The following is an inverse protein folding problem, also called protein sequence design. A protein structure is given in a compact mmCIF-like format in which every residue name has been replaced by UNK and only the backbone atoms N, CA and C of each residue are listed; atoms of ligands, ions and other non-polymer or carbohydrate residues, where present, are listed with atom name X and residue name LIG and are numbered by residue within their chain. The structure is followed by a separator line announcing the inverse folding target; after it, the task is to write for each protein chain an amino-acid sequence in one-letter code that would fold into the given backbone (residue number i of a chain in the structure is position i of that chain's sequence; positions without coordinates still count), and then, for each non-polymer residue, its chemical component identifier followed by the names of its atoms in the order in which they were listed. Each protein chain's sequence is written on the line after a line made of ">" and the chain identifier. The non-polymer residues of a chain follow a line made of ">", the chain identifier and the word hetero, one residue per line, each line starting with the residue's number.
data_IF_608984335787
#
_entry.id   IF_608984335787
#
_cell.length_a   1.000
_cell.length_b   1.000
_cell.length_c   1.000
_cell.angle_alpha   90.00
_cell.angle_beta   90.00
_cell.angle_gamma   90.00
#
_symmetry.space_group_name_H-M   'P 1'
#
loop_
_entity.id
_entity.type
_entity.pdbx_description
1 polymer ?
#
# COMPACT_ATOMS: atom_id res chain seq x y z
N UNK A 1 -16.02 5.93 -9.17
CA UNK A 1 -17.35 4.92 -8.45
C UNK A 1 -16.41 4.40 -7.89
N UNK A 2 -16.56 4.33 -6.38
CA UNK A 2 -15.57 2.78 -6.02
C UNK A 2 -16.37 1.65 -5.77
N UNK A 3 -15.82 0.55 -5.98
CA UNK A 3 -16.53 -0.59 -6.41
C UNK A 3 -15.98 -1.21 -4.85
N UNK A 4 -16.57 -1.78 -4.23
CA UNK A 4 -17.19 -2.21 -2.67
C UNK A 4 -16.38 -3.65 -3.09
N UNK A 5 -14.96 -4.16 -2.11
CA UNK A 5 -14.28 -5.42 -2.63
C UNK A 5 -14.69 -6.27 -1.42
N UNK A 6 -16.32 -6.82 -1.43
CA UNK A 6 -16.67 -7.97 -1.00
C UNK A 6 -16.03 -8.89 -0.89
N UNK A 7 -15.28 -9.75 -1.76
CA UNK A 7 -15.36 -11.06 -2.00
C UNK A 7 -13.34 -11.41 -1.58
N UNK A 8 -13.50 -12.70 -0.69
CA UNK A 8 -12.15 -13.66 -0.92
C UNK A 8 -11.49 -14.13 -2.08
N UNK A 9 -12.45 -13.35 -3.08
CA UNK A 9 -11.67 -13.79 -4.33
C UNK A 9 -10.68 -12.84 -5.16
N UNK A 10 -9.37 -13.05 -5.19
CA UNK A 10 -8.59 -12.27 -5.90
C UNK A 10 -9.05 -11.59 -7.01
N UNK A 11 -8.78 -10.79 -7.26
CA UNK A 11 -9.00 -9.81 -8.50
C UNK A 11 -8.27 -8.73 -8.88
N UNK A 12 -8.12 -8.23 -10.21
CA UNK A 12 -7.51 -6.64 -10.78
C UNK A 12 -8.90 -5.74 -10.59
N UNK A 13 -8.66 -4.74 -9.18
CA UNK A 13 -8.93 -3.53 -9.23
C UNK A 13 -8.62 -2.10 -10.16
N UNK A 14 -9.26 -1.30 -10.55
CA UNK A 14 -8.68 0.01 -11.09
C UNK A 14 -7.60 0.66 -9.67
N UNK A 15 -6.66 1.08 -9.91
CA UNK A 15 -5.25 1.76 -8.61
C UNK A 15 -6.04 2.98 -9.08
N UNK A 16 -6.29 3.92 -7.25
CA UNK A 16 -7.70 5.00 -7.28
C UNK A 16 -6.30 5.95 -7.92
N UNK A 17 -6.33 6.60 -8.95
CA UNK A 17 -6.35 7.97 -9.62
C UNK A 17 -5.40 8.71 -8.08
N UNK A 18 -3.72 9.25 -8.16
CA UNK A 18 -3.47 10.16 -7.43
C UNK A 18 -3.20 9.80 -5.33
N UNK A 19 -3.70 8.28 -5.44
CA UNK A 19 -3.00 8.11 -4.08
C UNK A 19 -1.71 8.34 -4.03
N UNK A 20 -1.60 9.10 -2.64
CA UNK A 20 -0.16 8.79 -2.29
C UNK A 20 0.92 7.93 -2.00
N UNK A 21 2.07 7.48 -2.87
CA UNK A 21 2.87 6.35 -2.60
C UNK A 21 4.39 6.54 -2.55
N UNK A 22 4.89 5.52 -1.62
CA UNK A 22 5.98 5.80 -1.09
C UNK A 22 6.84 5.54 -2.59
N UNK A 23 6.53 4.57 -3.27
CA UNK A 23 6.90 4.64 -4.58
C UNK A 23 5.72 4.70 -5.97
N UNK A 24 5.96 5.17 -6.82
CA UNK A 24 5.34 5.35 -7.95
C UNK A 24 4.62 3.91 -8.44
N UNK A 25 3.10 3.76 -8.76
CA UNK A 25 2.35 2.96 -8.95
C UNK A 25 1.85 3.41 -10.43
N UNK A 26 3.37 2.64 -11.37
CA UNK A 26 2.77 3.04 -12.96
C UNK A 26 1.52 2.31 -13.91
N UNK A 27 0.89 1.32 -12.94
CA UNK A 27 0.05 0.26 -13.97
C UNK A 27 -1.80 0.56 -13.15
N UNK A 28 -2.38 0.82 -14.37
CA UNK A 28 -3.58 1.19 -13.87
C UNK A 28 -4.71 0.54 -13.41
N UNK A 29 -4.05 -0.56 -13.17
CA UNK A 29 -4.71 -1.75 -12.07
C UNK A 29 -3.67 -2.29 -11.10
N UNK A 30 -4.33 -2.79 -10.17
CA UNK A 30 -3.25 -3.73 -9.13
C UNK A 30 -3.97 -4.86 -8.77
N UNK A 31 -3.34 -6.09 -8.54
CA UNK A 31 -3.88 -7.06 -7.84
C UNK A 31 -4.30 -7.47 -6.81
N UNK A 32 -5.55 -7.97 -6.06
CA UNK A 32 -5.90 -7.99 -4.98
C UNK A 32 -5.71 -9.08 -4.06
N UNK A 33 -4.66 -9.36 -3.70
CA UNK A 33 -4.21 -10.57 -3.20
C UNK A 33 -5.37 -11.39 -2.32
N UNK A 34 -5.71 -12.36 -1.98
CA UNK A 34 -6.51 -13.09 -1.33
C UNK A 34 -6.55 -12.99 -0.21
N UNK A 35 -5.06 -12.60 0.93
CA UNK A 35 -4.95 -12.81 2.31
C UNK A 35 -5.00 -11.06 2.54
N UNK A 36 -5.38 -9.92 1.51
CA UNK A 36 -5.54 -8.46 2.06
C UNK A 36 -6.68 -8.67 2.56
N UNK A 37 -8.03 -9.32 2.65
CA UNK A 37 -9.28 -9.38 3.49
C UNK A 37 -9.05 -9.20 4.56
N UNK A 38 -8.35 -10.86 5.23
CA UNK A 38 -7.86 -11.00 6.75
C UNK A 38 -6.80 -10.10 6.85
N UNK A 39 -5.86 -9.46 6.26
CA UNK A 39 -5.12 -8.30 6.90
C UNK A 39 -6.40 -7.04 7.02
N UNK A 40 -7.15 -6.80 6.40
CA UNK A 40 -7.94 -5.75 6.62
C UNK A 40 -8.80 -5.91 7.76
N UNK A 41 -9.50 -6.87 7.94
CA UNK A 41 -10.43 -7.33 9.05
C UNK A 41 -9.49 -7.64 10.12
N UNK A 42 -8.35 -7.95 10.57
CA UNK A 42 -7.19 -8.07 11.44
C UNK A 42 -6.89 -6.46 11.65
N UNK A 43 -6.92 -5.21 10.57
CA UNK A 43 -6.42 -3.92 11.12
C UNK A 43 -7.87 -3.44 12.27
N UNK A 44 -8.78 -3.36 11.42
CA UNK A 44 -10.51 -3.17 12.00
C UNK A 44 -10.73 -3.72 13.27
N UNK A 45 -10.19 -4.80 13.54
CA UNK A 45 -10.25 -5.27 14.83
C UNK A 45 -9.25 -5.03 15.95
N UNK A 46 -7.88 -4.97 15.53
CA UNK A 46 -7.24 -3.86 16.28
C UNK A 46 -8.16 -2.44 16.79
N UNK A 47 -8.36 -1.59 15.82
CA UNK A 47 -9.13 -0.63 15.93
C UNK A 47 -10.10 -0.59 17.33
N UNK A 48 -10.91 -1.27 16.85
CA UNK A 48 -12.07 -1.74 17.57
C UNK A 48 -11.74 -2.17 19.18
N UNK A 49 -10.53 -2.88 18.91
CA UNK A 49 -9.66 -3.59 20.63
C UNK A 49 -9.03 -2.27 20.97
N UNK A 50 -9.13 -1.28 20.57
CA UNK A 50 -8.73 0.12 21.47
C UNK A 50 -7.26 0.70 21.09
N UNK A 51 -6.64 -0.12 20.12
CA UNK A 51 -5.25 0.00 19.37
C UNK A 51 -5.02 1.66 18.65
N UNK A 52 -4.77 2.66 19.03
CA UNK A 52 -3.89 3.88 17.96
C UNK A 52 -3.67 3.49 16.55
N UNK A 53 -2.99 2.37 16.48
CA UNK A 53 -1.79 1.92 15.43
C UNK A 53 -1.04 0.69 15.42
N UNK A 54 -1.55 0.30 13.90
CA UNK A 54 -1.05 -0.84 13.66
C UNK A 54 0.03 -0.75 12.74
N UNK A 55 0.71 -1.47 12.17
CA UNK A 55 1.70 -2.21 11.26
C UNK A 55 1.44 -3.02 10.75
N UNK A 56 1.69 -2.68 9.62
CA UNK A 56 1.89 -3.92 8.90
C UNK A 56 2.75 -3.65 7.47
N UNK A 57 3.89 -4.90 8.01
CA UNK A 57 5.31 -5.14 7.37
C UNK A 57 5.49 -6.05 6.53
N UNK A 58 6.79 -6.01 5.62
CA UNK A 58 7.12 -7.25 4.60
C UNK A 58 8.40 -6.66 4.08
N UNK A 59 8.38 -7.47 3.15
CA UNK A 59 9.64 -7.64 2.66
C UNK A 59 9.55 -6.46 1.51
N UNK A 60 10.33 -5.56 0.31
CA UNK A 60 10.26 -4.91 -0.79
C UNK A 60 9.39 -5.60 -1.53
N UNK A 61 8.10 -4.81 -2.15
CA UNK A 61 7.45 -5.78 -3.23
C UNK A 61 6.35 -6.86 -2.50
N UNK A 62 6.19 -7.17 -1.47
CA UNK A 62 5.26 -7.80 -1.20
C UNK A 62 3.70 -7.42 -1.09
N UNK A 63 3.61 -6.08 -1.96
CA UNK A 63 2.24 -5.49 -1.83
C UNK A 63 1.53 -5.25 -1.06
N UNK A 64 2.17 -4.10 -0.21
CA UNK A 64 2.33 -3.26 0.94
C UNK A 64 0.92 -2.30 0.59
N UNK A 65 2.06 -1.41 -0.61
CA UNK A 65 1.69 -0.40 -1.56
C UNK A 65 -0.08 -0.41 -1.89
N UNK A 66 -0.43 -1.66 -2.49
CA UNK A 66 -1.93 -2.09 -3.45
C UNK A 66 -2.21 -2.79 -2.07
N UNK A 67 -1.78 -3.10 -0.84
CA UNK A 67 -2.99 -3.47 -0.05
C UNK A 67 -3.35 -2.03 0.77
N UNK A 68 -2.80 -1.07 0.84
CA UNK A 68 -3.14 0.52 1.48
C UNK A 68 -4.14 0.60 -0.06
N UNK A 69 -4.13 0.87 -0.83
CA UNK A 69 -5.09 1.31 -1.92
C UNK A 69 -6.10 0.80 -1.82
N UNK A 70 -6.14 -1.09 -1.27
CA UNK A 70 -7.43 -1.95 -1.17
C UNK A 70 -8.07 -1.14 0.39
N UNK A 71 -7.45 -1.01 1.12
CA UNK A 71 -7.95 -0.19 2.60
C UNK A 71 -8.49 0.74 2.20
N UNK A 72 -7.58 1.72 1.60
CA UNK A 72 -8.35 2.68 1.48
C UNK A 72 -9.88 2.69 1.19
N UNK A 73 -9.54 2.22 -0.65
CA UNK A 73 -10.82 2.04 -1.17
C UNK A 73 -11.96 1.51 -0.65
N UNK A 74 -11.61 0.46 0.17
CA UNK A 74 -12.73 -0.60 0.86
C UNK A 74 -13.28 0.25 2.31
N UNK A 75 -12.54 0.63 3.01
CA UNK A 75 -12.64 1.99 4.35
C UNK A 75 -13.64 3.13 3.91
N UNK A 76 -13.23 3.30 2.80
CA UNK A 76 -14.42 4.60 2.64
C UNK A 76 -15.37 4.66 2.31
N UNK A 77 -15.90 3.33 1.46
CA UNK A 77 -17.24 2.51 1.27
C UNK A 77 -17.51 2.78 2.73
N UNK A 78 -17.02 1.29 3.62
CA UNK A 78 -17.55 1.13 4.51
C UNK A 78 -17.88 2.49 5.78
N UNK A 79 -17.10 3.29 5.77
CA UNK A 79 -17.53 4.56 6.35
C UNK A 79 -17.37 5.54 5.97
N UNK A 80 -18.21 5.68 5.11
CA UNK A 80 -17.92 7.08 4.82
C UNK A 80 -18.54 8.23 5.09
N UNK A 81 -18.61 8.52 6.66
CA UNK A 81 -18.64 9.37 7.34
C UNK A 81 -17.50 10.12 8.22
N UNK A 82 -16.24 9.10 8.03
CA UNK A 82 -14.93 9.30 8.53
C UNK A 82 -14.08 9.95 7.67
N UNK A 83 -13.45 10.70 8.15
CA UNK A 83 -12.26 11.52 8.00
C UNK A 83 -10.68 10.43 7.17
N UNK A 84 -10.61 10.28 5.71
CA UNK A 84 -9.35 9.18 6.03
C UNK A 84 -7.88 10.60 5.44
N UNK A 85 -7.15 10.17 5.89
CA UNK A 85 -5.68 10.58 5.74
C UNK A 85 -4.86 9.84 5.29
N UNK A 86 -4.55 9.83 3.64
CA UNK A 86 -3.50 9.15 3.37
C UNK A 86 -2.00 9.74 2.74
N UNK A 87 -0.77 9.78 3.56
CA UNK A 87 0.52 9.98 3.36
C UNK A 87 1.46 8.94 2.71
N UNK A 88 1.99 9.36 1.89
CA UNK A 88 3.78 9.28 1.34
C UNK A 88 4.72 9.49 2.16
N UNK A 89 5.41 8.67 2.31
CA UNK A 89 7.16 9.06 3.05
C UNK A 89 8.42 8.95 1.82
N UNK A 90 9.26 9.68 2.07
CA UNK A 90 10.28 9.10 0.83
C UNK A 90 11.05 8.05 2.09
N UNK A 91 12.14 7.82 1.32
CA UNK A 91 12.93 6.33 1.91
C UNK A 91 13.62 7.51 3.58
N UNK A 92 13.80 8.59 3.44
CA UNK A 92 14.35 8.97 4.32
C UNK A 92 13.42 9.53 5.55
N UNK A 93 12.19 9.28 5.48
CA UNK A 93 10.78 9.34 6.50
C UNK A 93 10.39 10.63 6.72
N UNK A 94 10.33 11.61 4.96
CA UNK A 94 10.01 12.94 5.09
C UNK A 94 8.77 12.70 4.12
N UNK A 95 7.61 13.42 4.89
CA UNK A 95 6.22 13.33 3.21
C UNK A 95 6.39 13.78 2.67
N UNK A 96 6.21 12.51 1.25
CA UNK A 96 6.41 13.38 0.14
C UNK A 96 4.88 13.76 -0.68
N UNK A 97 3.65 13.19 -0.16
CA UNK A 97 2.77 13.43 -0.79
C UNK A 97 1.36 13.13 -0.05
N UNK A 98 0.07 14.22 0.45
CA UNK A 98 -0.56 13.53 1.30
C UNK A 98 -2.09 14.05 0.62
N UNK A 99 -3.01 12.99 0.96
CA UNK A 99 -4.43 13.16 0.34
C UNK A 99 -5.60 12.98 1.59
N UNK A 100 -6.42 14.15 1.47
CA UNK A 100 -7.43 13.73 2.63
C UNK A 100 -8.72 13.14 1.75
N UNK A 101 -9.76 12.39 2.12
CA UNK A 101 -10.93 11.95 1.77
C UNK A 101 -12.13 12.23 2.96
N UNK A 102 -12.81 12.26 2.34
CA UNK A 102 -14.29 13.01 3.22
C UNK A 102 -15.40 12.70 2.02
N UNK A 103 -16.71 12.55 2.96
CA UNK A 103 -17.71 12.45 1.70
C UNK A 103 -17.88 13.45 1.23
N UNK A 104 -17.07 14.20 1.16
CA UNK A 104 -17.44 15.80 0.26
C UNK A 104 -16.62 15.58 -1.10
N UNK A 105 -15.45 14.89 -0.71
CA UNK A 105 -14.73 14.40 -1.64
C UNK A 105 -13.23 13.95 -1.41
N UNK A 106 -12.07 14.80 -2.32
CA UNK A 106 -10.79 14.08 -1.99
C UNK A 106 -9.98 15.80 -2.34
N UNK A 107 -9.32 15.94 -1.45
CA UNK A 107 -8.57 17.14 -1.45
C UNK A 107 -6.84 16.56 -1.44
N UNK A 108 -6.22 17.03 -2.35
CA UNK A 108 -4.62 16.51 -2.39
C UNK A 108 -4.30 17.80 -2.39
N UNK A 109 -2.79 17.52 -2.16
CA UNK A 109 -1.54 19.34 -2.08
C UNK A 109 -0.45 18.31 -1.83
N UNK A 110 0.70 18.81 -2.53
CA UNK A 110 2.09 18.63 -2.51
C UNK A 110 2.78 19.81 -1.21
N UNK A 111 1.78 21.16 -1.14
CA UNK A 111 2.35 22.29 -0.72
C UNK A 111 1.34 22.14 0.70
N UNK A 112 2.37 22.54 1.87
CA UNK A 112 1.77 22.62 2.91
C UNK A 112 1.20 20.89 4.00
N UNK A 113 1.69 20.07 3.34
CA UNK A 113 0.76 19.19 3.77
C UNK A 113 0.71 18.74 5.39
N UNK A 114 1.27 19.20 6.20
CA UNK A 114 1.50 19.13 7.43
C UNK A 114 0.26 19.95 7.92
N UNK A 115 -0.39 21.71 7.56
CA UNK A 115 -1.18 22.31 7.76
C UNK A 115 -2.75 21.70 6.92
N UNK A 116 -2.50 20.76 5.81
CA UNK A 116 -4.08 20.46 5.14
C UNK A 116 -4.21 19.30 6.57
N UNK A 117 -3.27 18.34 6.94
CA UNK A 117 -3.79 17.09 7.65
C UNK A 117 -4.17 17.59 9.19
N UNK A 118 -3.66 18.90 9.62
CA UNK A 118 -3.88 19.31 10.74
C UNK A 118 -5.22 20.26 10.92
N UNK A 119 -5.52 20.94 9.27
CA UNK A 119 -6.80 21.23 9.27
C UNK A 119 -8.24 20.05 8.97
N UNK A 120 -7.76 19.22 8.55
CA UNK A 120 -8.42 18.30 7.96
C UNK A 120 -8.83 17.12 9.33
N UNK A 121 -8.00 17.23 10.53
CA UNK A 121 -8.22 16.42 12.05
C UNK A 121 -9.12 17.57 12.53
N UNK A 122 -8.72 18.96 12.73
CA UNK A 122 -9.61 20.22 12.71
C UNK A 122 -10.56 19.97 12.99
N UNK A 123 -10.95 19.76 11.71
CA UNK A 123 -12.57 19.93 11.74
C UNK A 123 -13.28 18.31 11.64
N UNK A 124 -12.31 17.48 11.32
CA UNK A 124 -13.30 16.14 11.91
C UNK A 124 -13.57 16.14 13.48
N UNK A 125 -12.90 17.10 14.08
CA UNK A 125 -12.97 17.07 15.44
C UNK A 125 -13.97 17.79 16.00
N UNK A 126 -13.98 18.93 15.31
CA UNK A 126 -15.14 19.97 15.47
C UNK A 126 -16.38 19.37 15.31
N UNK A 127 -16.72 18.18 14.13
CA UNK A 127 -18.06 18.04 13.99
C UNK A 127 -17.91 16.36 14.58
N UNK A 128 -17.14 15.63 15.39
CA UNK A 128 -17.60 14.98 15.68
C UNK A 128 -17.15 13.85 15.16
N UNK A 129 -16.40 13.53 14.49
CA UNK A 129 -16.14 12.44 13.71
C UNK A 129 -14.50 11.72 13.56
N UNK A 130 -14.85 10.38 13.76
CA UNK A 130 -12.98 10.22 13.39
C UNK A 130 -12.65 10.02 12.28
N UNK A 131 -11.22 10.31 12.70
CA UNK A 131 -10.50 10.10 11.44
C UNK A 131 -9.44 8.85 11.81
N UNK A 132 -9.16 8.75 10.21
CA UNK A 132 -7.74 7.46 10.32
C UNK A 132 -6.47 7.99 9.42
N UNK A 133 -5.51 7.80 9.64
CA UNK A 133 -3.86 8.30 8.68
C UNK A 133 -3.63 6.73 8.28
N UNK A 134 -3.60 6.99 6.89
CA UNK A 134 -3.09 5.55 6.20
C UNK A 134 -1.20 5.97 5.65
N UNK A 135 -0.64 5.17 6.30
CA UNK A 135 1.17 5.68 6.02
C UNK A 135 1.34 4.33 5.39
N UNK A 136 2.39 5.15 3.77
CA UNK A 136 2.76 4.40 2.86
C UNK A 136 4.84 5.06 3.07
N UNK A 137 4.95 4.05 4.19
CA UNK A 137 6.49 4.39 4.47
C UNK A 137 6.62 4.52 5.98
N UNK A 138 7.70 4.44 6.42
CA UNK A 138 8.21 4.63 8.16
C UNK A 138 7.82 6.54 8.30
N UNK A 139 7.35 6.34 9.38
CA UNK A 139 7.65 8.28 9.51
C UNK A 139 8.38 8.25 10.82
N UNK A 140 9.25 9.46 11.25
CA UNK A 140 10.00 9.76 12.37
C UNK A 140 9.11 10.08 13.55
N UNK A 141 8.07 10.73 13.79
CA UNK A 141 7.48 11.06 15.08
C UNK A 141 5.92 10.34 14.78
N UNK A 142 5.46 9.93 15.57
CA UNK A 142 4.12 9.62 15.97
C UNK A 142 3.11 10.39 16.13
N UNK A 143 1.86 10.59 15.44
CA UNK A 143 1.03 11.24 15.61
C UNK A 143 0.52 11.02 16.95
N UNK A 144 0.49 12.29 18.17
CA UNK A 144 -0.56 11.11 19.19
C UNK A 144 -2.19 11.82 18.80
N UNK A 145 -2.90 10.10 19.39
CA UNK A 145 -3.91 10.37 19.79
C UNK A 145 -5.08 10.46 18.26
N UNK A 146 -4.00 9.52 17.37
CA UNK A 146 -4.76 9.50 16.06
C UNK A 146 -5.08 7.88 16.14
N UNK A 147 -5.64 7.77 14.97
CA UNK A 147 -5.90 6.18 14.06
C UNK A 147 -4.66 6.01 13.57
N UNK A 148 -3.90 4.89 13.35
CA UNK A 148 -2.91 5.38 12.60
C UNK A 148 -2.56 3.78 11.71
N UNK A 149 -2.92 3.67 10.37
CA UNK A 149 -1.89 1.91 9.87
C UNK A 149 -0.85 2.33 8.73
N UNK A 150 0.13 1.84 9.56
CA UNK A 150 1.09 2.11 8.94
C UNK A 150 1.85 0.92 8.00
N UNK A 151 1.96 1.17 6.78
CA UNK A 151 3.05 0.08 5.72
C UNK A 151 4.00 0.58 5.57
N UNK A 152 5.50 -0.60 6.28
CA UNK A 152 6.47 -0.29 5.86
C UNK A 152 7.39 -1.09 5.95
N UNK A 153 8.33 -1.14 5.63
CA UNK A 153 9.87 -1.83 5.39
C UNK A 153 10.05 -2.45 7.56
N UNK A 154 10.27 -3.46 7.50
CA UNK A 154 10.65 -3.39 9.10
C UNK A 154 12.17 -2.36 9.37
N UNK A 155 11.64 -1.62 10.03
CA UNK A 155 12.55 -0.55 10.48
C UNK A 155 12.74 -0.71 11.79
N UNK A 156 14.46 -1.02 12.26
CA UNK A 156 14.52 -0.92 13.69
C UNK A 156 13.82 0.33 14.86
N UNK A 157 14.11 1.54 13.64
CA UNK A 157 13.55 3.13 14.55
C UNK A 157 11.48 2.52 14.43
N UNK A 158 11.28 2.28 13.37
CA UNK A 158 9.67 1.98 13.52
C UNK A 158 9.07 1.41 14.92
N UNK A 159 10.29 -0.11 14.79
CA UNK A 159 10.77 -1.16 15.68
C UNK A 159 10.22 -0.72 17.45
N UNK A 160 11.23 0.78 17.82
CA UNK A 160 10.74 1.42 18.99
C UNK A 160 9.96 1.54 19.31
N UNK A 161 9.10 2.50 18.30
CA UNK A 161 7.94 3.38 17.90
C UNK A 161 6.81 3.11 18.85
N UNK A 162 6.18 1.62 18.19
CA UNK A 162 4.94 0.62 18.46
C UNK A 162 5.54 -0.21 19.10
N UNK A 163 4.32 -0.79 20.17
CA UNK A 163 4.86 -2.11 20.70
C UNK A 163 4.62 -3.53 19.84
N UNK A 164 5.57 -4.18 20.22
CA UNK A 164 5.68 -5.62 19.39
C UNK A 164 4.55 -6.12 18.52
N UNK A 165 3.48 -6.10 19.74
CA UNK A 165 1.79 -6.69 19.54
C UNK A 165 0.91 -6.70 18.22
N UNK A 166 0.86 -5.01 17.77
CA UNK A 166 0.62 -4.98 16.32
C UNK A 166 0.86 -4.45 15.13
N UNK A 167 1.77 -5.85 15.19
CA UNK A 167 2.72 -5.73 13.63
C UNK A 167 2.19 -6.80 13.35
N UNK A 168 2.01 -6.92 11.92
CA UNK A 168 1.51 -7.71 10.94
C UNK A 168 2.51 -8.29 9.97
N UNK A 169 2.81 -8.91 9.43
CA UNK A 169 3.79 -9.14 8.40
C UNK A 169 2.65 -9.88 7.10
N UNK A 170 3.25 -8.74 5.87
CA UNK A 170 1.94 -9.46 4.87
C UNK A 170 2.90 -11.04 4.58
N UNK A 171 2.13 -11.97 3.91
CA UNK A 171 2.57 -13.46 3.54
C UNK A 171 3.80 -13.27 2.39
N UNK A 172 4.25 -14.08 2.02
CA UNK A 172 5.15 -14.48 1.16
C UNK A 172 3.84 -14.89 -0.34
N UNK A 173 4.19 -14.59 -1.63
CA UNK A 173 3.40 -14.60 -2.56
C UNK A 173 3.57 -16.45 -2.51
N UNK A 174 2.91 -17.04 -3.02
CA UNK A 174 2.66 -18.22 -3.89
C UNK A 174 2.45 -18.17 -4.92
N UNK A 175 3.08 -19.45 -5.56
CA UNK A 175 2.88 -19.41 -7.22
C UNK A 175 1.94 -19.43 -7.92
N UNK A 176 0.56 -19.90 -7.40
CA UNK A 176 -0.42 -20.18 -8.11
C UNK A 176 -1.39 -18.85 -7.56
N UNK A 177 -0.90 -17.95 -6.72
CA UNK A 177 -1.05 -16.20 -6.63
C UNK A 177 -0.41 -15.74 -7.94
N UNK A 178 0.43 -16.27 -7.89
CA UNK A 178 1.66 -14.70 -8.93
C UNK A 178 0.93 -15.10 -10.29
N UNK A 179 0.94 -16.81 -10.73
CA UNK A 179 0.00 -16.95 -11.94
C UNK A 179 -1.14 -16.49 -12.09
N UNK A 180 -2.05 -16.22 -11.49
CA UNK A 180 -3.16 -15.88 -11.00
C UNK A 180 -3.21 -14.72 -11.35
N UNK A 181 -2.27 -13.55 -11.00
CA UNK A 181 -2.31 -11.96 -10.64
C UNK A 181 -1.62 -11.84 -12.22
N UNK A 182 -0.43 -12.47 -12.99
CA UNK A 182 -1.17 -12.29 -14.39
C UNK A 182 -1.73 -12.36 -15.08
N UNK A 183 -2.59 -13.41 -15.24
CA UNK A 183 -3.76 -13.74 -15.70
C UNK A 183 -4.86 -12.47 -15.33
N UNK A 184 -5.31 -11.96 -14.04
CA UNK A 184 -6.00 -11.16 -14.41
C UNK A 184 -5.54 -9.45 -14.65
N UNK A 185 -4.48 -9.48 -14.35
CA UNK A 185 -3.49 -8.62 -14.82
C UNK A 185 -3.33 -8.13 -16.32
N UNK A 186 -3.26 -9.54 -16.90
CA UNK A 186 -3.61 -9.60 -18.62
C UNK A 186 -1.97 -9.71 -18.87
N UNK A 187 -1.02 -9.95 -18.34
CA UNK A 187 0.99 -9.25 -18.20
C UNK A 187 0.74 -10.05 -19.62
N UNK A 188 0.07 -10.92 -20.45
CA UNK A 188 0.72 -11.91 -21.80
C UNK A 188 0.45 -10.81 -22.91
N UNK A 189 -0.57 -9.98 -22.45
CA UNK A 189 -0.84 -8.66 -23.61
C UNK A 189 0.41 -7.35 -23.61
N UNK A 190 0.95 -7.76 -22.60
CA UNK A 190 2.15 -6.55 -22.65
C UNK A 190 3.29 -6.64 -23.63
N UNK A 191 3.68 -5.52 -23.76
CA UNK A 191 4.37 -5.34 -25.28
C UNK A 191 5.88 -5.60 -24.67
N UNK A 192 5.98 -6.66 -23.43
CA UNK A 192 7.29 -7.47 -23.08
C UNK A 192 5.89 -8.39 -21.94
N UNK A 193 5.80 -9.50 -22.80
CA UNK A 193 4.82 -10.48 -22.03
C UNK A 193 5.49 -11.58 -20.93
N UNK A 194 5.01 -11.14 -19.84
CA UNK A 194 5.40 -12.49 -18.61
C UNK A 194 4.77 -13.80 -18.73
N UNK A 195 5.86 -14.70 -19.23
CA UNK A 195 4.93 -16.02 -19.59
C UNK A 195 4.67 -17.08 -18.42
N UNK A 196 4.22 -17.86 -18.47
CA UNK A 196 4.17 -18.48 -17.19
C UNK A 196 5.39 -19.64 -16.94
N UNK A 197 6.02 -19.84 -17.93
CA UNK A 197 7.59 -20.28 -17.80
C UNK A 197 8.38 -19.21 -17.16
N UNK A 198 8.30 -17.69 -17.44
CA UNK A 198 8.92 -17.34 -17.13
C UNK A 198 8.41 -16.64 -15.11
N UNK A 199 7.46 -16.79 -14.71
CA UNK A 199 7.46 -16.82 -13.57
C UNK A 199 7.43 -18.31 -12.81
N UNK A 200 7.36 -19.33 -13.51
CA UNK A 200 7.67 -20.41 -12.49
C UNK A 200 9.60 -20.50 -12.57
N UNK A 201 9.75 -20.11 -13.28
CA UNK A 201 11.50 -20.14 -13.12
C UNK A 201 12.39 -19.43 -12.59
N UNK A 202 11.63 -17.82 -11.96
CA UNK A 202 11.90 -17.12 -11.25
C UNK A 202 11.47 -17.27 -9.88
N UNK A 203 10.15 -17.82 -9.48
CA UNK A 203 9.99 -18.37 -8.45
C UNK A 203 10.90 -19.52 -7.55
N UNK A 204 11.06 -20.28 -8.82
CA UNK A 204 12.03 -21.82 -8.50
C UNK A 204 13.27 -21.22 -7.87
N UNK A 205 13.67 -19.79 -8.51
CA UNK A 205 15.15 -18.90 -8.02
C UNK A 205 14.95 -17.70 -6.82
N UNK A 206 14.10 -17.60 -6.99
CA UNK A 206 14.00 -15.97 -6.31
C UNK A 206 12.92 -16.30 -5.35
N UNK A 207 11.81 -17.20 -5.23
CA UNK A 207 10.82 -17.72 -4.36
C UNK A 207 9.80 -16.76 -4.85
N UNK A 208 8.59 -16.02 -3.59
CA UNK A 208 7.75 -15.56 -4.12
C UNK A 208 7.81 -13.76 -3.75
N UNK A 209 8.38 -13.37 -4.87
CA UNK A 209 9.14 -12.23 -4.71
C UNK A 209 8.22 -11.65 -6.00
N UNK A 210 7.25 -11.09 -5.90
CA UNK A 210 6.60 -10.45 -6.58
C UNK A 210 6.85 -9.84 -8.27
N UNK A 211 8.25 -8.89 -7.61
CA UNK A 211 8.64 -7.87 -8.30
C UNK A 211 9.50 -8.39 -9.16
N UNK A 212 10.41 -9.85 -8.94
CA UNK A 212 10.74 -10.22 -9.69
C UNK A 212 10.03 -11.09 -10.85
N UNK A 213 9.54 -12.29 -10.21
CA UNK A 213 8.38 -13.21 -10.91
C UNK A 213 7.50 -12.77 -12.14
N UNK A 214 6.78 -10.94 -11.74
CA UNK A 214 5.78 -10.30 -12.12
C UNK A 214 6.87 -9.21 -13.26
N UNK A 215 8.24 -9.23 -13.29
CA UNK A 215 8.56 -8.39 -14.06
C UNK A 215 8.86 -8.00 -15.44
N UNK A 216 8.53 -7.42 -16.53
CA UNK A 216 8.94 -7.04 -17.74
C UNK A 216 10.49 -7.11 -18.05
N UNK A 217 10.75 -7.19 -16.71
CA UNK A 217 12.35 -7.01 -18.04
C UNK A 217 13.12 -8.72 -17.41
N UNK A 218 13.78 -9.06 -18.89
CA UNK A 218 14.33 -10.30 -18.81
C UNK A 218 15.78 -10.68 -18.07
N UNK A 219 16.28 -9.23 -17.96
CA UNK A 219 17.69 -9.20 -17.25
C UNK A 219 18.08 -8.82 -15.95
N UNK A 220 18.23 -9.68 -14.62
CA UNK A 220 18.24 -9.35 -13.27
C UNK A 220 19.62 -8.89 -13.08
N UNK A 221 19.67 -8.15 -12.12
CA UNK A 221 21.08 -7.77 -11.43
C UNK A 221 21.77 -9.30 -11.07
N UNK A 222 22.86 -9.63 -11.51
CA UNK A 222 23.65 -11.02 -11.07
C UNK A 222 24.07 -10.64 -9.52
N UNK A 223 23.68 -9.87 -8.66
CA UNK A 223 23.42 -9.83 -7.05
C UNK A 223 22.12 -9.00 -6.61
N UNK A 224 21.86 -9.68 -5.36
CA UNK A 224 21.00 -8.73 -4.71
C UNK A 224 21.33 -7.99 -4.21
N UNK A 225 21.58 -7.01 -5.15
CA UNK A 225 21.99 -5.42 -4.76
C UNK A 225 20.40 -4.73 -4.96
N UNK A 226 19.78 -4.71 -3.82
CA UNK A 226 18.35 -3.65 -4.03
C UNK A 226 18.86 -2.45 -4.19
N UNK A 227 18.70 -1.94 -5.78
CA UNK A 227 19.29 -0.60 -6.16
C UNK A 227 17.69 -0.45 -7.04
N UNK A 228 17.21 0.28 -6.58
CA UNK A 228 15.83 1.00 -7.15
C UNK A 228 16.68 1.37 -8.60
N UNK A 229 16.16 1.39 -9.73
CA UNK A 229 16.50 1.69 -11.01
C UNK A 229 15.49 1.37 -11.81
N UNK A 230 14.40 1.97 -11.67
CA UNK A 230 13.48 2.24 -12.73
C UNK A 230 13.66 3.47 -13.72
N UNK A 231 13.76 3.08 -15.54
CA UNK A 231 14.66 3.96 -16.20
C UNK A 231 14.33 5.13 -16.09
N UNK A 232 15.26 6.18 -15.91
CA UNK A 232 15.28 7.60 -16.09
C UNK A 232 15.00 7.57 -17.53
N UNK A 233 14.02 8.49 -17.54
CA UNK A 233 13.34 9.38 -18.89
C UNK A 233 14.26 10.51 -18.82
N UNK A 234 15.66 9.51 -19.70
CA UNK A 234 16.56 10.45 -20.19
C UNK A 234 16.00 10.74 -21.57
N UNK A 235 15.90 12.25 -21.67
CA UNK A 235 15.93 13.00 -22.98
C UNK A 235 14.76 12.88 -24.09
N UNK A 236 14.02 13.93 -24.23
CA UNK A 236 13.54 14.85 -24.61
C UNK A 236 12.88 15.97 -23.97
#
# INVERSE_FOLDING_TARGET
>A
MLLCPETTAARALTYPISLPAQHEFKFPRYYVRPCYLEYYNLVIDRFKGGYDKVTVTGTAAIGKSTFLAYFFTRYCIEHPNETVIMVSFTNTGKMKDALVWTRQGVTHTAQCMSCMIEQAETKARQEGRPSIRLYDGALRNLPARTRVLCCTRALERWDNLIASDQRHAVAPWDISELLDARAKLKLEAFPSPVSREDITSRYDKFGGVARVCLSQRKQYPSQVEARIIWPDSESR
#
